data_IF_794278085539
#
_entry.id   IF_794278085539
#
_cell.length_a   1.000
_cell.length_b   1.000
_cell.length_c   1.000
_cell.angle_alpha   90.00
_cell.angle_beta   90.00
_cell.angle_gamma   90.00
#
_symmetry.space_group_name_H-M   'P 1'
#
loop_
_entity.id
_entity.type
_entity.pdbx_description
1 polymer ?
#
# COMPACT_ATOMS: atom_id res chain seq x y z
N UNK A 1 -8.25 32.48 -13.56
CA UNK A 1 -8.33 31.45 -12.34
C UNK A 1 -7.97 31.21 -11.21
N UNK A 2 -8.56 31.27 -10.50
CA UNK A 2 -7.92 31.30 -8.92
C UNK A 2 -7.66 29.84 -8.24
N UNK A 3 -6.28 29.67 -8.04
CA UNK A 3 -6.22 28.46 -7.21
C UNK A 3 -6.02 27.70 -5.62
N UNK A 4 -6.58 29.38 -5.45
CA UNK A 4 -7.10 29.36 -3.83
C UNK A 4 -8.26 28.45 -3.72
N UNK A 5 -7.86 27.54 -2.01
CA UNK A 5 -8.74 26.33 -1.95
C UNK A 5 -9.31 25.46 -2.46
N UNK A 6 -8.34 25.20 -3.62
CA UNK A 6 -8.51 23.89 -3.92
C UNK A 6 -7.35 22.88 -3.51
N UNK A 7 -8.31 21.73 -3.81
CA UNK A 7 -7.23 20.55 -2.95
C UNK A 7 -6.35 20.00 -4.44
N UNK A 8 -5.05 19.30 -3.52
CA UNK A 8 -4.02 19.03 -4.58
C UNK A 8 -3.22 17.90 -4.64
N UNK A 9 -2.84 17.84 -3.33
CA UNK A 9 -2.05 16.75 -2.73
C UNK A 9 -2.63 15.49 -1.65
N UNK A 10 -2.41 14.65 -1.91
CA UNK A 10 -2.55 13.24 -0.69
C UNK A 10 -1.45 13.67 0.57
N UNK A 11 -1.91 13.56 1.51
CA UNK A 11 -0.84 13.90 2.23
C UNK A 11 -0.91 12.55 3.77
N UNK A 12 -2.31 11.73 3.59
CA UNK A 12 -2.23 10.68 4.21
C UNK A 12 -3.26 9.77 3.91
N UNK A 13 -3.14 8.89 3.93
CA UNK A 13 -4.26 7.58 3.53
C UNK A 13 -4.26 6.65 5.00
N UNK A 14 -6.21 6.43 5.36
CA UNK A 14 -5.91 5.30 6.30
C UNK A 14 -6.24 4.55 6.30
N UNK A 15 -5.93 3.29 6.61
CA UNK A 15 -5.93 1.85 6.55
C UNK A 15 -6.73 1.35 7.36
N UNK A 16 -7.80 0.70 7.66
CA UNK A 16 -8.63 0.35 8.45
C UNK A 16 -7.95 -1.06 8.78
N UNK A 17 -8.00 -1.60 9.90
CA UNK A 17 -7.08 -2.97 10.30
C UNK A 17 -7.77 -3.57 11.32
N UNK A 18 -8.30 -4.78 11.34
CA UNK A 18 -8.44 -5.32 12.85
C UNK A 18 -7.72 -5.30 14.28
N UNK A 19 -6.14 -5.40 13.65
CA UNK A 19 -5.48 -5.59 15.03
C UNK A 19 -4.31 -4.50 14.45
N UNK A 20 -3.33 -3.50 14.93
CA UNK A 20 -2.35 -3.04 14.57
C UNK A 20 -1.12 -3.54 14.87
N UNK A 21 -1.14 -4.38 15.59
CA UNK A 21 -0.06 -5.43 16.13
C UNK A 21 0.02 -6.36 15.42
N UNK A 22 -0.77 -7.10 14.08
CA UNK A 22 -0.55 -7.80 13.39
C UNK A 22 -0.56 -7.20 11.98
N UNK A 23 -1.04 -6.03 12.17
CA UNK A 23 -0.89 -5.27 10.06
C UNK A 23 0.69 -4.83 10.33
N UNK A 24 1.09 -4.31 11.29
CA UNK A 24 2.55 -3.43 11.29
C UNK A 24 3.49 -4.29 11.23
N UNK A 25 3.66 -4.78 11.78
CA UNK A 25 4.56 -5.76 11.15
C UNK A 25 4.82 -6.13 9.44
N UNK A 26 3.40 -6.13 9.06
CA UNK A 26 2.84 -6.69 7.38
C UNK A 26 3.94 -4.90 6.65
N UNK A 27 3.11 -4.48 7.08
CA UNK A 27 3.74 -3.13 6.36
C UNK A 27 5.12 -2.35 6.80
N UNK A 28 5.59 -2.56 7.79
CA UNK A 28 7.06 -2.57 7.60
C UNK A 28 8.11 -3.31 7.34
N UNK A 29 7.94 -4.64 7.38
CA UNK A 29 8.80 -5.71 7.53
C UNK A 29 8.38 -6.04 6.38
N UNK A 30 7.36 -6.50 6.03
CA UNK A 30 7.00 -7.55 4.65
C UNK A 30 6.72 -6.37 3.33
N UNK A 31 6.41 -5.43 3.37
CA UNK A 31 6.08 -4.25 2.41
C UNK A 31 7.50 -3.39 2.37
N UNK A 32 8.12 -3.64 3.93
CA UNK A 32 8.83 -2.55 4.06
C UNK A 32 9.10 -1.00 3.85
N UNK A 33 8.01 -0.32 4.54
CA UNK A 33 7.86 0.85 5.04
C UNK A 33 8.24 1.14 5.84
N UNK A 34 8.80 2.62 5.90
CA UNK A 34 9.51 2.85 6.96
C UNK A 34 8.31 3.24 8.07
N UNK A 35 8.70 2.99 9.29
CA UNK A 35 7.80 3.18 10.54
C UNK A 35 8.32 4.04 10.84
N UNK A 36 7.17 5.23 11.47
CA UNK A 36 7.21 6.89 12.23
C UNK A 36 7.22 6.78 13.27
N UNK A 37 5.37 6.11 13.51
CA UNK A 37 5.95 5.97 15.13
C UNK A 37 4.34 5.69 15.58
N UNK A 38 3.90 5.18 16.34
CA UNK A 38 2.50 4.76 17.12
C UNK A 38 2.14 5.33 18.61
N UNK A 39 1.33 6.33 18.76
CA UNK A 39 0.77 7.23 19.58
C UNK A 39 0.03 6.08 20.55
N UNK A 40 -0.40 5.21 20.15
CA UNK A 40 -1.43 4.11 21.19
C UNK A 40 -1.05 3.29 20.30
N UNK A 41 -1.60 2.39 21.20
CA UNK A 41 -2.00 0.87 20.19
C UNK A 41 -2.98 0.45 19.26
N UNK A 42 -3.74 0.82 19.35
CA UNK A 42 -5.00 1.18 17.97
C UNK A 42 -4.48 2.14 17.00
N UNK A 43 -3.05 2.42 16.96
CA UNK A 43 -2.89 4.05 15.92
C UNK A 43 -1.25 3.72 15.46
N UNK A 44 -1.07 3.56 14.27
CA UNK A 44 0.03 3.77 13.58
C UNK A 44 0.40 4.17 12.68
N UNK A 45 1.81 4.46 11.86
CA UNK A 45 1.94 5.23 11.06
C UNK A 45 3.17 5.23 10.70
N UNK A 46 3.36 4.74 8.98
CA UNK A 46 4.39 4.78 8.06
C UNK A 46 4.66 5.67 7.15
N UNK A 47 5.79 5.63 6.30
CA UNK A 47 6.12 6.80 5.50
C UNK A 47 5.67 5.77 3.91
N UNK A 48 4.90 6.21 2.41
CA UNK A 48 5.04 6.01 1.48
C UNK A 48 5.65 7.16 1.15
N UNK A 49 6.72 7.53 0.50
CA UNK A 49 7.17 8.47 0.49
C UNK A 49 6.95 9.77 0.71
N UNK A 50 6.03 10.67 0.44
CA UNK A 50 5.60 11.78 0.60
C UNK A 50 4.13 11.67 1.56
N UNK A 51 3.77 10.40 1.40
CA UNK A 51 2.29 10.09 1.72
C UNK A 51 2.22 9.34 3.05
N UNK A 52 1.78 9.83 4.18
CA UNK A 52 1.65 8.92 5.34
C UNK A 52 0.91 7.73 5.51
N UNK A 53 1.31 7.20 5.65
CA UNK A 53 0.23 5.46 5.90
C UNK A 53 -0.53 5.48 7.11
N UNK A 54 -1.64 5.49 7.57
CA UNK A 54 -2.28 5.48 9.23
C UNK A 54 -3.19 4.13 8.90
N UNK A 55 -2.54 3.53 9.72
CA UNK A 55 -2.99 1.74 10.24
C UNK A 55 -4.23 2.13 11.24
N UNK A 56 -5.14 2.09 11.83
CA UNK A 56 -6.26 2.16 12.19
C UNK A 56 -7.26 1.04 12.66
N UNK A 57 -7.50 0.70 14.11
CA UNK A 57 -8.74 -0.34 14.58
C UNK A 57 -10.18 0.90 13.61
N UNK A 58 -10.97 0.03 13.48
CA UNK A 58 -12.48 1.05 13.07
C UNK A 58 -12.21 2.17 13.94
N UNK A 59 -12.63 3.38 13.39
CA UNK A 59 -13.42 4.84 13.84
C UNK A 59 -13.93 5.65 13.46
N UNK A 60 -15.07 4.68 12.84
CA UNK A 60 -16.55 5.44 12.21
C UNK A 60 -16.86 4.51 10.98
N UNK A 61 -16.53 5.04 10.28
CA UNK A 61 -16.83 4.78 8.62
C UNK A 61 -15.69 3.76 8.29
N UNK A 62 -14.43 3.70 8.62
CA UNK A 62 -13.61 2.42 8.23
C UNK A 62 -13.95 0.87 8.15
N UNK A 63 -13.65 0.16 7.57
CA UNK A 63 -14.31 -1.33 7.24
C UNK A 63 -12.96 -2.23 7.23
N UNK A 64 -12.73 -3.15 7.61
CA UNK A 64 -11.32 -4.00 7.82
C UNK A 64 -11.82 -4.56 6.57
N UNK A 65 -10.78 -4.88 5.74
CA UNK A 65 -11.06 -5.61 4.57
C UNK A 65 -11.69 -5.34 3.41
N UNK A 66 -11.94 -3.48 3.76
CA UNK A 66 -12.38 -3.68 2.57
C UNK A 66 -12.12 -1.93 1.92
N UNK A 67 -10.81 -1.85 2.04
CA UNK A 67 -10.16 -0.76 2.31
C UNK A 67 -10.19 -0.05 0.54
N UNK A 68 -9.78 1.38 0.16
CA UNK A 68 -9.02 1.48 -1.36
C UNK A 68 -7.53 0.42 -1.65
N UNK A 69 -7.65 0.30 -3.11
CA UNK A 69 -6.67 -0.38 -3.18
C UNK A 69 -5.27 0.70 -3.21
N UNK A 70 -3.99 0.33 -3.05
CA UNK A 70 -2.93 1.26 -2.92
C UNK A 70 -1.74 0.20 -4.07
N UNK A 71 -1.99 1.27 -5.28
CA UNK A 71 -0.63 1.18 -6.03
C UNK A 71 0.80 1.46 -5.55
N UNK A 72 1.60 0.59 -5.45
CA UNK A 72 3.25 0.82 -4.63
C UNK A 72 3.81 0.78 -6.39
N UNK A 73 4.80 2.32 -6.62
CA UNK A 73 5.38 1.88 -7.44
C UNK A 73 6.56 1.25 -7.31
N UNK A 74 7.20 0.32 -8.08
CA UNK A 74 8.08 -0.66 -8.18
C UNK A 74 9.33 -0.44 -9.22
N UNK A 75 10.24 -0.81 -9.26
CA UNK A 75 11.67 -0.23 -10.28
C UNK A 75 11.44 -2.02 -10.79
N UNK A 76 11.53 -2.90 -10.14
CA UNK A 76 11.58 -4.20 -10.49
C UNK A 76 10.59 -4.98 -9.71
N UNK A 77 9.11 -5.39 -10.77
CA UNK A 77 7.87 -6.00 -10.23
C UNK A 77 8.31 -7.26 -9.82
N UNK A 78 8.81 -8.14 -10.42
CA UNK A 78 9.32 -9.46 -10.73
C UNK A 78 10.03 -9.96 -9.00
N UNK A 79 10.99 -8.96 -9.12
CA UNK A 79 12.18 -9.41 -8.00
C UNK A 79 11.42 -9.10 -6.82
N UNK A 80 10.60 -7.49 -6.76
CA UNK A 80 10.20 -7.10 -5.87
C UNK A 80 8.53 -8.15 -5.23
N UNK A 81 7.94 -8.66 -6.17
CA UNK A 81 6.80 -9.38 -5.98
C UNK A 81 7.28 -10.75 -4.80
N UNK A 82 8.32 -11.64 -5.63
CA UNK A 82 8.66 -12.53 -5.23
C UNK A 82 9.47 -12.41 -3.82
N UNK A 83 10.25 -11.23 -3.04
CA UNK A 83 11.07 -10.86 -2.30
C UNK A 83 9.74 -10.84 -1.27
N UNK A 84 8.34 -10.00 -1.44
CA UNK A 84 7.36 -9.65 -0.10
C UNK A 84 7.09 -11.11 -0.13
N UNK A 85 6.37 -12.06 -1.38
CA UNK A 85 5.96 -13.17 -1.15
C UNK A 85 7.06 -14.05 -0.13
N UNK A 86 8.19 -14.19 -0.30
CA UNK A 86 9.57 -14.69 0.48
C UNK A 86 9.06 -14.07 1.96
N UNK A 87 8.29 -13.05 2.42
CA UNK A 87 8.88 -12.47 3.52
C UNK A 87 7.14 -12.47 3.82
N UNK A 88 6.40 -13.69 3.60
CA UNK A 88 5.17 -13.90 4.27
C UNK A 88 3.61 -13.00 3.70
N UNK A 89 3.64 -12.10 2.59
CA UNK A 89 2.78 -11.79 1.85
C UNK A 89 2.01 -13.22 1.27
N UNK A 90 0.54 -12.34 1.54
CA UNK A 90 0.26 -13.63 0.60
C UNK A 90 -0.35 -13.49 -0.99
N UNK A 91 0.19 -14.39 -1.94
CA UNK A 91 0.07 -13.93 -3.52
C UNK A 91 -1.42 -13.91 -3.38
N UNK A 92 -1.60 -12.93 -4.54
CA UNK A 92 -3.09 -12.62 -4.99
C UNK A 92 -3.09 -12.87 -6.69
N UNK A 93 -2.08 -12.22 -6.97
CA UNK A 93 -1.66 -12.51 -8.65
C UNK A 93 -0.32 -11.70 -9.12
N UNK A 94 0.49 -12.90 -9.81
CA UNK A 94 1.71 -12.83 -9.72
C UNK A 94 1.78 -11.36 -11.11
N UNK A 95 3.16 -10.55 -11.05
CA UNK A 95 3.35 -9.61 -11.96
C UNK A 95 2.75 -10.39 -13.49
N UNK A 96 2.18 -9.19 -14.03
CA UNK A 96 1.43 -9.24 -15.57
C UNK A 96 1.34 -8.30 -16.51
N UNK A 97 2.00 -8.31 -17.24
CA UNK A 97 1.51 -7.09 -18.48
C UNK A 97 0.20 -6.79 -18.34
N UNK A 98 -0.37 -5.34 -17.94
CA UNK A 98 -1.83 -4.92 -17.62
C UNK A 98 -2.10 -3.89 -19.31
N UNK A 99 -0.93 -3.10 -19.56
CA UNK A 99 -1.81 -2.58 -20.80
C UNK A 99 0.17 -2.41 -21.80
N UNK A 100 -0.35 -1.41 -22.72
CA UNK A 100 1.04 -1.73 -23.66
C UNK A 100 0.24 -0.11 -23.98
N UNK A 101 1.35 0.90 -23.37
CA UNK A 101 1.09 2.50 -23.54
C UNK A 101 2.27 2.53 -24.89
N UNK A 102 1.83 4.21 -25.24
CA UNK A 102 2.87 3.95 -26.20
C UNK A 102 4.42 4.17 -25.92
N UNK A 103 5.05 4.60 -24.60
CA UNK A 103 6.37 4.32 -24.48
C UNK A 103 6.70 3.93 -23.45
N UNK A 104 5.78 3.27 -22.76
CA UNK A 104 6.19 2.03 -22.23
C UNK A 104 5.03 0.80 -21.57
N UNK A 105 5.49 -0.30 -21.17
CA UNK A 105 4.72 -1.48 -21.14
C UNK A 105 4.01 -0.91 -19.23
N UNK A 106 2.87 -0.90 -18.77
CA UNK A 106 2.53 -1.19 -17.87
C UNK A 106 2.22 -2.52 -16.48
N UNK A 107 2.47 -3.17 -15.70
CA UNK A 107 2.69 -4.13 -15.12
C UNK A 107 2.09 -4.01 -13.85
N UNK A 108 1.46 -5.02 -13.88
CA UNK A 108 0.97 -4.88 -12.23
C UNK A 108 0.67 -6.41 -11.47
N UNK A 109 0.77 -6.85 -10.21
CA UNK A 109 0.34 -7.82 -9.37
C UNK A 109 0.53 -6.97 -8.05
N UNK A 110 -0.63 -8.20 -7.57
CA UNK A 110 -1.78 -8.09 -5.96
C UNK A 110 -0.92 -8.79 -5.06
N UNK A 111 -1.14 -8.77 -3.89
CA UNK A 111 -0.95 -9.35 -2.71
C UNK A 111 -1.87 -8.88 -2.26
N UNK A 112 -2.08 -9.29 -0.70
CA UNK A 112 -2.99 -9.52 0.13
C UNK A 112 -2.46 -9.01 1.48
N UNK A 113 -2.99 -8.23 2.52
CA UNK A 113 -2.43 -7.92 4.12
C UNK A 113 -3.24 -8.76 4.86
N UNK A 114 -2.75 -8.94 6.06
CA UNK A 114 -3.29 -9.70 7.36
C UNK A 114 -4.86 -9.97 7.33
N UNK A 115 -5.97 -8.86 6.93
CA UNK A 115 -6.81 -8.40 6.97
C UNK A 115 -7.49 -8.86 5.31
N UNK A 116 -6.91 -8.83 4.36
CA UNK A 116 -7.11 -9.17 3.02
C UNK A 116 -7.24 -8.08 2.16
N UNK A 117 -6.82 -6.88 2.74
CA UNK A 117 -6.93 -6.14 1.50
C UNK A 117 -5.76 -6.15 0.63
N UNK A 118 -6.35 -5.54 -0.31
CA UNK A 118 -5.35 -5.70 -1.69
C UNK A 118 -4.35 -5.03 -1.77
N UNK A 119 -3.19 -5.21 -2.41
CA UNK A 119 -1.97 -4.05 -2.19
C UNK A 119 -0.90 -4.42 -3.76
N UNK A 120 -1.51 -3.15 -4.42
CA UNK A 120 -1.27 -3.41 -5.65
C UNK A 120 0.51 -3.10 -5.40
N UNK A 121 1.21 -3.55 -6.58
CA UNK A 121 2.13 -3.07 -7.40
C UNK A 121 2.69 -3.04 -8.62
N UNK A 122 3.00 -1.91 -9.23
CA UNK A 122 2.95 -1.18 -10.60
C UNK A 122 4.46 -0.69 -10.93
N UNK A 123 4.46 -1.33 -11.96
CA UNK A 123 6.10 -0.49 -12.53
C UNK A 123 5.41 -0.83 -14.11
N UNK A 124 6.28 0.57 -14.61
CA UNK A 124 5.97 1.53 -15.72
C UNK A 124 7.70 0.89 -16.80
N UNK A 125 7.58 -0.55 -17.15
CA UNK A 125 8.92 -0.99 -18.60
C UNK A 125 9.15 -0.09 -19.19
N UNK A 126 9.99 0.80 -19.60
CA UNK A 126 10.58 1.47 -21.04
C UNK A 126 11.19 1.12 -21.71
#
# INVERSE_FOLDING_TARGET
MSTEHKLSEIRQIAITVSDVGTALPFYRDVLGLAFLFSPAPTLAFLAAGSVRIMLSTPQGAGTVGHNSILYFKVTDIVATYAAIVARGAKNERAPQLTAKMPDHELWAAFVRDPDGNLIGLMEEKR
#
